data_IF_053635720063
#
_entry.id   IF_053635720063
#
_cell.length_a   1.000
_cell.length_b   1.000
_cell.length_c   1.000
_cell.angle_alpha   90.00
_cell.angle_beta   90.00
_cell.angle_gamma   90.00
#
_symmetry.space_group_name_H-M   'P 1'
#
loop_
_entity.id
_entity.type
_entity.pdbx_description
1 polymer ?
#
# COMPACT_ATOMS: atom_id res chain seq x y z
N UNK A 1 -29.93 16.96 -0.40
CA UNK A 1 -28.58 15.78 -0.61
C UNK A 1 -28.36 15.01 -1.94
N UNK A 2 -27.69 15.50 -2.18
CA UNK A 2 -27.35 14.80 -4.30
C UNK A 2 -27.56 13.29 -4.07
N UNK A 3 -28.18 12.62 -4.85
CA UNK A 3 -28.29 11.38 -4.48
C UNK A 3 -27.08 10.82 -5.29
N UNK A 4 -25.74 10.29 -4.36
CA UNK A 4 -24.59 9.32 -5.11
C UNK A 4 -25.11 8.20 -5.73
N UNK A 5 -24.58 8.19 -7.30
CA UNK A 5 -24.88 6.86 -7.98
C UNK A 5 -24.45 5.68 -7.51
N UNK A 6 -24.92 4.56 -6.94
CA UNK A 6 -24.18 3.44 -6.91
C UNK A 6 -22.69 2.90 -7.61
N UNK A 7 -22.73 3.58 -8.87
CA UNK A 7 -20.93 3.49 -9.21
C UNK A 7 -20.18 4.45 -8.85
N UNK A 8 -20.55 5.67 -8.08
CA UNK A 8 -19.92 6.63 -7.48
C UNK A 8 -19.45 6.06 -6.03
N UNK A 9 -20.11 5.25 -5.59
CA UNK A 9 -19.67 4.42 -4.16
C UNK A 9 -18.69 3.39 -4.48
N UNK A 10 -18.53 2.49 -5.30
CA UNK A 10 -17.85 1.48 -5.73
C UNK A 10 -16.44 2.38 -5.70
N UNK A 11 -15.90 2.99 -6.83
CA UNK A 11 -14.98 4.11 -6.67
C UNK A 11 -14.67 4.42 -5.20
N UNK A 12 -15.30 5.50 -4.71
CA UNK A 12 -15.08 5.67 -3.42
C UNK A 12 -14.69 4.19 -2.09
N UNK A 13 -15.11 3.01 -2.29
CA UNK A 13 -14.99 1.94 -1.18
C UNK A 13 -13.54 1.54 -2.04
N UNK A 14 -12.82 1.45 -3.92
CA UNK A 14 -11.93 1.18 -4.04
C UNK A 14 -10.69 2.28 -3.62
N UNK A 15 -10.94 3.07 -3.64
CA UNK A 15 -10.13 4.03 -3.36
C UNK A 15 -9.68 4.06 -1.76
N UNK A 16 -10.47 3.99 -0.77
CA UNK A 16 -10.18 3.82 0.65
C UNK A 16 -9.37 2.64 0.96
N UNK A 17 -9.40 1.31 0.19
CA UNK A 17 -8.87 0.32 -0.24
C UNK A 17 -6.91 1.03 -0.53
N UNK A 18 -7.04 1.40 -1.46
CA UNK A 18 -5.49 2.10 -1.89
C UNK A 18 -4.97 3.06 -0.67
N UNK A 19 -6.07 3.42 0.41
CA UNK A 19 -5.22 4.04 1.05
C UNK A 19 -4.93 3.50 2.10
N UNK A 20 -5.37 2.41 2.38
CA UNK A 20 -4.40 0.90 3.69
C UNK A 20 -2.85 1.28 3.40
N UNK A 21 -2.18 1.85 4.68
CA UNK A 21 -1.13 2.07 4.50
C UNK A 21 -0.39 0.57 4.90
N UNK A 22 -0.18 0.07 3.53
CA UNK A 22 0.31 -1.32 3.43
C UNK A 22 2.53 -1.34 3.93
N UNK A 23 2.62 0.00 2.94
CA UNK A 23 4.18 0.03 3.43
C UNK A 23 4.17 0.05 5.11
N UNK A 24 3.72 1.01 6.03
CA UNK A 24 3.83 0.69 7.51
C UNK A 24 3.01 -0.87 7.76
N UNK A 25 2.59 -1.21 7.41
CA UNK A 25 1.85 -2.98 7.81
C UNK A 25 3.03 -3.43 7.15
N UNK A 26 3.98 -3.77 6.29
CA UNK A 26 4.92 -4.38 5.75
C UNK A 26 5.93 -4.47 7.31
N UNK A 27 6.20 -3.27 7.15
CA UNK A 27 7.55 -2.90 8.27
C UNK A 27 7.01 -3.34 10.12
N UNK A 28 6.03 -2.54 10.35
CA UNK A 28 5.37 -3.10 11.19
C UNK A 28 5.17 -4.87 11.90
N UNK A 29 4.44 -5.41 10.82
CA UNK A 29 4.28 -6.82 11.15
C UNK A 29 5.80 -7.15 10.83
N UNK A 30 7.01 -7.02 10.01
CA UNK A 30 8.34 -7.55 9.94
C UNK A 30 8.95 -7.23 11.28
N UNK A 31 9.01 -5.99 11.76
CA UNK A 31 9.92 -6.16 12.99
C UNK A 31 9.52 -5.51 14.67
N UNK A 32 7.70 -6.00 14.47
CA UNK A 32 7.37 -5.35 15.72
C UNK A 32 5.95 -6.15 16.10
N UNK A 33 5.80 -7.24 15.27
CA UNK A 33 4.73 -7.81 15.48
C UNK A 33 4.88 -9.67 16.31
N UNK A 34 5.52 -10.05 14.96
CA UNK A 34 6.20 -11.28 15.73
C UNK A 34 7.38 -11.88 14.84
N UNK A 35 8.44 -12.77 15.60
CA UNK A 35 9.58 -13.21 15.67
C UNK A 35 9.13 -14.31 14.14
N UNK A 36 10.40 -13.75 13.01
CA UNK A 36 10.21 -14.45 11.85
C UNK A 36 9.19 -14.15 10.47
N UNK A 37 8.18 -13.49 10.61
CA UNK A 37 7.18 -12.83 9.90
C UNK A 37 7.44 -12.35 8.65
N UNK A 38 8.43 -12.65 8.30
CA UNK A 38 9.18 -11.98 7.14
C UNK A 38 7.74 -12.04 5.68
N UNK A 39 8.10 -13.52 6.08
CA UNK A 39 7.25 -14.32 4.30
C UNK A 39 5.65 -13.70 4.96
N UNK A 40 5.25 -13.56 6.51
CA UNK A 40 3.80 -13.34 6.02
C UNK A 40 3.73 -11.58 6.17
N UNK A 41 4.47 -10.82 6.33
CA UNK A 41 4.55 -9.25 5.67
C UNK A 41 4.95 -9.51 4.09
N UNK A 42 5.16 -10.59 3.49
CA UNK A 42 5.47 -10.43 2.08
C UNK A 42 4.19 -10.99 1.51
N UNK A 43 3.88 -12.00 2.39
CA UNK A 43 2.74 -12.87 1.36
C UNK A 43 1.37 -12.30 1.34
N UNK A 44 1.25 -11.10 2.41
CA UNK A 44 0.63 -9.70 2.87
C UNK A 44 0.26 -8.80 1.68
N UNK A 45 1.51 -8.23 1.66
CA UNK A 45 2.14 -7.37 0.93
C UNK A 45 1.52 -7.66 -0.82
N UNK A 46 2.02 -9.05 -1.44
CA UNK A 46 1.90 -9.62 -2.35
C UNK A 46 0.44 -9.28 -2.49
N UNK A 47 -0.06 -10.08 -2.30
CA UNK A 47 -2.00 -10.08 -2.08
C UNK A 47 -2.78 -8.84 -2.39
N UNK A 48 -2.07 -8.07 -1.68
CA UNK A 48 -2.80 -6.12 -1.42
C UNK A 48 -2.13 -5.77 -2.57
N UNK A 49 -0.85 -5.66 -3.26
CA UNK A 49 -1.05 -5.55 -4.58
C UNK A 49 -1.29 -6.10 -5.88
N UNK A 50 -2.32 -7.66 -5.81
CA UNK A 50 -2.64 -8.16 -6.55
C UNK A 50 -3.93 -7.50 -6.26
N UNK A 51 -4.74 -7.63 -5.27
CA UNK A 51 -5.98 -6.90 -4.94
C UNK A 51 -6.69 -5.54 -5.33
N UNK A 52 -5.81 -4.82 -5.18
CA UNK A 52 -5.04 -3.53 -5.19
C UNK A 52 -5.46 -3.08 -6.45
N UNK A 53 -4.25 -3.50 -7.19
CA UNK A 53 -4.22 -3.75 -8.71
C UNK A 53 -5.29 -4.24 -9.91
N UNK A 54 -5.68 -5.23 -9.34
CA UNK A 54 -7.36 -5.51 -10.20
C UNK A 54 -8.60 -4.51 -9.65
N UNK A 55 -8.39 -4.27 -8.15
CA UNK A 55 -9.66 -3.04 -8.14
C UNK A 55 -9.66 -2.02 -8.76
N UNK A 56 -8.50 -1.63 -8.88
CA UNK A 56 -8.12 -0.41 -9.40
C UNK A 56 -8.29 0.04 -11.00
N UNK A 57 -8.45 -0.84 -11.98
CA UNK A 57 -8.43 -0.86 -13.36
C UNK A 57 -9.65 0.35 -14.07
N UNK A 58 -10.92 0.35 -13.25
CA UNK A 58 -11.56 1.57 -13.56
C UNK A 58 -11.17 2.41 -13.03
N UNK A 59 -10.30 2.82 -12.11
CA UNK A 59 -9.98 4.22 -11.48
C UNK A 59 -8.83 4.73 -12.63
N UNK A 60 -8.50 6.16 -12.55
CA UNK A 60 -7.45 6.91 -13.55
C UNK A 60 -6.25 6.63 -12.54
N UNK A 61 -5.38 6.18 -13.41
CA UNK A 61 -3.72 6.37 -12.76
C UNK A 61 -3.43 7.88 -11.97
N UNK A 62 -4.21 8.41 -12.14
CA UNK A 62 -3.39 10.11 -11.22
C UNK A 62 -3.84 9.85 -9.66
N UNK A 63 -4.87 9.51 -9.78
CA UNK A 63 -5.93 9.33 -8.51
C UNK A 63 -5.27 8.28 -7.71
N UNK A 64 -5.04 7.02 -8.34
CA UNK A 64 -3.61 5.95 -7.53
C UNK A 64 -2.55 6.36 -7.41
N UNK A 65 -2.06 7.02 -7.71
CA UNK A 65 -0.53 7.63 -7.57
C UNK A 65 -0.71 8.62 -6.61
N UNK A 66 -1.74 9.46 -6.06
CA UNK A 66 -2.22 10.87 -5.56
C UNK A 66 -2.33 9.76 -4.17
N UNK A 67 -3.63 8.75 -3.48
CA UNK A 67 -3.43 8.07 -3.23
C UNK A 67 -2.12 7.15 -2.64
N UNK A 68 -1.35 6.93 -3.29
CA UNK A 68 -0.58 6.24 -3.02
C UNK A 68 0.52 7.16 -2.51
N UNK A 69 0.69 8.01 -2.64
CA UNK A 69 1.58 9.33 -2.00
C UNK A 69 1.00 9.85 -0.55
N UNK A 70 -0.26 9.86 -0.18
CA UNK A 70 -1.22 9.78 0.91
C UNK A 70 -0.79 8.67 1.82
N UNK A 71 -0.88 7.73 0.93
CA UNK A 71 -0.55 6.13 2.13
C UNK A 71 0.55 6.16 2.27
N UNK A 72 1.49 6.55 1.71
CA UNK A 72 3.03 6.37 1.87
C UNK A 72 3.31 7.65 2.73
N UNK A 73 2.56 8.83 3.14
CA UNK A 73 2.89 10.08 4.16
C UNK A 73 2.14 9.63 5.35
N UNK A 74 0.65 8.74 5.35
CA UNK A 74 0.46 8.06 6.34
C UNK A 74 1.46 6.97 7.01
N UNK A 75 1.72 6.08 6.03
CA UNK A 75 2.91 5.32 6.82
C UNK A 75 3.74 5.43 7.51
N UNK A 76 4.52 6.57 7.08
CA UNK A 76 5.42 7.47 7.50
C UNK A 76 5.18 7.68 9.22
N UNK A 77 3.89 8.55 9.02
CA UNK A 77 3.22 8.84 10.50
C UNK A 77 3.10 8.01 11.03
N UNK A 78 2.47 6.44 10.82
CA UNK A 78 2.41 5.43 11.94
C UNK A 78 3.37 4.72 11.89
N UNK A 79 4.43 4.72 11.16
CA UNK A 79 6.13 4.22 11.77
C UNK A 79 6.43 4.61 12.71
N UNK A 80 6.48 5.97 12.55
CA UNK A 80 7.27 6.79 13.74
C UNK A 80 6.58 6.28 15.26
N UNK A 81 5.13 6.15 15.01
CA UNK A 81 4.36 6.43 16.19
C UNK A 81 4.34 4.45 16.83
N UNK A 82 4.75 3.60 16.03
CA UNK A 82 3.94 2.26 16.52
C UNK A 82 5.62 1.26 16.33
N UNK A 83 6.20 1.72 15.40
CA UNK A 83 7.43 1.31 15.07
C UNK A 83 8.64 1.21 16.28
N UNK A 84 8.97 0.37 17.61
CA UNK A 84 9.97 0.83 18.16
C UNK A 84 11.48 -0.12 18.10
N UNK A 85 11.94 0.75 17.95
CA UNK A 85 13.86 -0.14 17.81
C UNK A 85 13.85 -0.98 18.83
N UNK A 86 14.66 -1.89 18.33
CA UNK A 86 16.36 -2.47 17.81
C UNK A 86 16.44 -2.64 16.64
N UNK A 87 15.43 -2.90 15.75
CA UNK A 87 15.82 -3.40 14.59
C UNK A 87 16.51 -2.48 13.22
N UNK A 88 17.87 -1.92 13.64
CA UNK A 88 18.23 -1.05 13.02
C UNK A 88 18.50 -1.65 11.65
N UNK A 89 19.11 -2.56 11.61
CA UNK A 89 19.29 -3.13 10.36
C UNK A 89 18.47 -2.63 9.03
N UNK A 90 17.36 -2.79 9.04
CA UNK A 90 16.48 -2.53 7.97
C UNK A 90 15.98 -1.19 7.49
N UNK A 91 16.46 -0.25 8.47
CA UNK A 91 16.72 0.57 8.61
C UNK A 91 17.73 1.36 8.21
N UNK A 92 18.75 0.68 7.98
CA UNK A 92 19.83 1.39 7.77
C UNK A 92 20.78 1.33 5.98
N UNK A 93 21.16 1.79 5.40
CA UNK A 93 21.70 3.41 6.18
C UNK A 93 20.84 4.91 6.06
N UNK A 94 19.91 4.65 5.84
CA UNK A 94 19.08 5.63 4.99
C UNK A 94 18.07 6.61 6.25
N UNK A 95 17.67 5.55 7.45
CA UNK A 95 16.45 5.37 8.18
C UNK A 95 14.96 4.97 7.75
N UNK A 96 14.22 4.91 8.67
CA UNK A 96 12.86 4.32 8.44
C UNK A 96 11.77 4.82 7.49
N UNK A 97 11.96 5.97 7.92
CA UNK A 97 11.15 6.68 6.89
C UNK A 97 11.87 6.50 5.10
N UNK A 98 12.68 6.79 4.83
CA UNK A 98 13.05 5.88 3.11
C UNK A 98 12.98 5.03 3.51
N UNK A 99 13.42 3.91 4.14
CA UNK A 99 12.37 2.30 4.05
C UNK A 99 10.84 2.07 3.83
N UNK A 100 10.20 3.29 4.53
CA UNK A 100 8.95 2.77 4.27
C UNK A 100 8.42 3.88 2.52
N UNK A 101 8.98 4.96 2.35
CA UNK A 101 8.71 5.42 0.82
C UNK A 101 9.44 4.33 0.31
N UNK A 102 10.72 3.58 -0.02
CA UNK A 102 11.29 2.93 -0.91
C UNK A 102 10.03 1.39 -1.04
N UNK A 103 9.52 1.15 -0.08
CA UNK A 103 8.55 -0.03 0.05
C UNK A 103 7.00 0.42 -0.34
N UNK A 104 6.80 1.96 -0.27
CA UNK A 104 5.63 2.42 -1.33
C UNK A 104 5.86 2.01 -2.51
N UNK A 105 7.06 2.45 -2.89
CA UNK A 105 7.19 3.49 -4.08
C UNK A 105 7.49 1.60 -4.83
N UNK A 106 8.14 0.73 -4.18
CA UNK A 106 8.16 -0.80 -5.23
C UNK A 106 6.15 -1.40 -5.44
N UNK A 107 5.30 -0.87 -4.34
CA UNK A 107 3.90 -1.69 -4.05
C UNK A 107 3.10 -0.25 -4.78
N UNK A 108 3.49 0.61 -5.24
CA UNK A 108 2.93 1.58 -6.44
C UNK A 108 3.10 0.71 -7.53
N UNK A 109 4.68 0.26 -7.30
CA UNK A 109 4.85 -0.28 -9.18
C UNK A 109 4.17 -1.35 -9.01
N UNK A 110 3.88 -2.17 -7.92
CA UNK A 110 3.49 -3.31 -8.40
C UNK A 110 1.67 -3.59 -8.75
N UNK A 111 1.30 -2.47 -7.69
CA UNK A 111 -0.21 -2.47 -8.07
C UNK A 111 -0.48 -1.88 -9.96
N UNK A 112 0.49 -0.71 -10.22
CA UNK A 112 0.29 -0.40 -11.27
C UNK A 112 0.55 -1.59 -12.42
N UNK A 113 1.30 -2.37 -12.49
CA UNK A 113 1.76 -3.68 -13.10
C UNK A 113 0.58 -4.65 -13.26
N UNK A 114 -0.19 -4.81 -12.03
CA UNK A 114 -1.13 -5.69 -11.90
C UNK A 114 -2.31 -5.16 -12.52
N UNK A 115 -2.71 -3.80 -12.20
CA UNK A 115 -3.70 -3.26 -13.20
C UNK A 115 -3.38 -3.08 -14.41
N UNK A 116 -2.40 -3.03 -14.77
CA UNK A 116 -2.09 -2.71 -16.54
C UNK A 116 -2.62 -4.38 -17.42
N UNK A 117 -2.09 -5.61 -16.95
CA UNK A 117 -2.05 -6.85 -16.85
C UNK A 117 -3.99 -6.66 -16.90
N UNK A 118 -4.72 -6.80 -15.66
CA UNK A 118 -6.14 -6.73 -15.44
C UNK A 118 -6.65 -6.23 -16.47
N UNK A 119 -6.47 -4.55 -17.00
CA UNK A 119 -6.77 -4.02 -17.62
C UNK A 119 -7.15 -4.84 -19.31
N UNK A 120 -6.28 -5.85 -19.65
CA UNK A 120 -5.61 -6.55 -20.71
C UNK A 120 -6.96 -7.76 -20.67
N UNK A 121 -7.18 -8.18 -19.52
CA UNK A 121 -8.27 -9.28 -19.07
C UNK A 121 -9.75 -9.03 -18.90
N UNK A 122 -9.94 -8.05 -18.43
CA UNK A 122 -11.24 -6.75 -18.59
C UNK A 122 -11.63 -6.14 -19.59
N UNK A 123 -10.86 -6.41 -20.84
CA UNK A 123 -11.19 -5.81 -22.03
C UNK A 123 -12.50 -5.90 -22.69
#
# INVERSE_FOLDING_TARGET
MKDISRGSYIKLINLVILLIPMPFLFHYIETSLFTNSSMFAFLGTLLFIVLAGIISVKIKSNFIILISILSNLLSMVLGRMFIISPNESWFNPFGMNFAIIFTGSIILTGILTIRLLASRIFK
#
